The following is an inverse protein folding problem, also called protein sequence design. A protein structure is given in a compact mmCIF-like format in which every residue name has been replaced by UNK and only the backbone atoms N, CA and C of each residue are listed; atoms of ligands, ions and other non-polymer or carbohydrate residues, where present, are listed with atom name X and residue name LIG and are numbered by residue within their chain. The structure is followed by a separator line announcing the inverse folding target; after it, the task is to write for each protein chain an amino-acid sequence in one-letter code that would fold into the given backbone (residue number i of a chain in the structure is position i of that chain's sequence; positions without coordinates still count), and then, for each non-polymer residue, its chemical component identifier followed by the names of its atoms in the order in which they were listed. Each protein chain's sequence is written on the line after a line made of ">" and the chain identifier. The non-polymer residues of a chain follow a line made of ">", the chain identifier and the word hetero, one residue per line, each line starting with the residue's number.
data_IF_675339618777
#
_entry.id   IF_675339618777
#
_cell.length_a   1.000
_cell.length_b   1.000
_cell.length_c   1.000
_cell.angle_alpha   90.00
_cell.angle_beta   90.00
_cell.angle_gamma   90.00
#
_symmetry.space_group_name_H-M   'P 1'
#
loop_
_entity.id
_entity.type
_entity.pdbx_description
1 polymer ?
#
# COMPACT_ATOMS: atom_id res chain seq x y z
N UNK A 1 44.74 -17.17 29.81
CA UNK A 1 45.34 -16.97 28.18
C UNK A 1 44.24 -17.86 27.48
N UNK A 2 44.24 -19.07 27.21
CA UNK A 2 43.12 -19.67 26.73
C UNK A 2 42.03 -19.52 25.94
N UNK A 3 40.89 -18.58 26.57
CA UNK A 3 40.33 -17.84 26.55
C UNK A 3 40.49 -16.22 25.29
N UNK A 4 41.44 -16.07 25.61
CA UNK A 4 41.73 -14.56 24.60
C UNK A 4 42.39 -15.32 23.01
N UNK A 5 42.54 -16.47 23.13
CA UNK A 5 42.93 -16.87 21.95
C UNK A 5 42.07 -17.58 21.20
N UNK A 6 40.59 -17.94 21.90
CA UNK A 6 39.55 -18.82 21.79
C UNK A 6 38.33 -17.46 20.79
N UNK A 7 39.18 -16.32 21.56
CA UNK A 7 37.83 -15.17 21.18
C UNK A 7 38.41 -14.37 20.27
N UNK A 8 39.44 -14.38 19.71
CA UNK A 8 40.92 -13.98 18.54
C UNK A 8 40.23 -14.88 17.50
N UNK A 9 39.82 -16.11 16.97
CA UNK A 9 39.44 -16.90 16.38
C UNK A 9 38.71 -16.32 15.03
N UNK A 10 39.22 -15.85 13.64
CA UNK A 10 38.60 -15.46 12.54
C UNK A 10 37.37 -15.74 12.65
N UNK A 11 36.80 -17.17 12.51
CA UNK A 11 35.98 -17.89 12.06
C UNK A 11 34.55 -17.87 13.51
N UNK A 12 35.05 -17.51 14.62
CA UNK A 12 34.71 -17.11 15.54
C UNK A 12 33.65 -15.51 15.45
N UNK A 13 34.77 -14.84 14.87
CA UNK A 13 34.50 -13.31 14.87
C UNK A 13 33.84 -13.33 13.71
N UNK A 14 33.59 -14.37 12.30
CA UNK A 14 32.70 -13.97 11.64
C UNK A 14 31.70 -14.44 11.89
N UNK A 15 31.37 -15.38 12.79
CA UNK A 15 30.15 -16.31 12.98
C UNK A 15 29.30 -14.70 13.89
N UNK A 16 29.64 -14.41 15.29
CA UNK A 16 29.53 -13.09 15.60
C UNK A 16 28.92 -12.21 14.89
N UNK A 17 29.76 -11.78 14.07
CA UNK A 17 29.26 -10.75 13.02
C UNK A 17 27.86 -11.16 12.43
N UNK A 18 27.79 -12.12 11.72
CA UNK A 18 26.87 -13.02 10.47
C UNK A 18 25.32 -13.17 11.75
N UNK A 19 25.68 -13.30 13.17
CA UNK A 19 24.89 -13.37 14.17
C UNK A 19 24.08 -12.08 14.36
N UNK A 20 25.06 -10.73 14.69
CA UNK A 20 24.73 -9.80 14.72
C UNK A 20 23.67 -9.17 13.82
N UNK A 21 24.30 -9.22 12.11
CA UNK A 21 23.47 -8.93 10.69
C UNK A 21 22.09 -9.86 11.31
N UNK A 22 21.90 -10.62 11.40
CA UNK A 22 20.72 -11.91 11.42
C UNK A 22 19.99 -11.04 12.02
N UNK A 23 20.26 -11.01 13.70
CA UNK A 23 19.26 -9.72 14.80
C UNK A 23 18.67 -8.52 14.34
N UNK A 24 19.79 -8.33 13.33
CA UNK A 24 19.19 -6.73 12.67
C UNK A 24 18.68 -7.06 11.90
N UNK A 25 18.54 -8.34 11.11
CA UNK A 25 17.76 -8.33 9.92
C UNK A 25 16.12 -8.57 10.29
N UNK A 26 16.03 -9.28 11.73
CA UNK A 26 14.88 -9.59 12.29
C UNK A 26 14.14 -8.66 12.85
N UNK A 27 14.92 -7.61 13.34
CA UNK A 27 14.19 -6.17 13.85
C UNK A 27 13.75 -5.07 12.75
N UNK A 28 14.58 -5.24 11.06
CA UNK A 28 13.78 -4.80 10.18
C UNK A 28 12.95 -5.24 9.71
N UNK A 29 12.95 -6.96 9.99
CA UNK A 29 11.86 -7.31 9.00
C UNK A 29 10.81 -7.03 9.80
N UNK A 30 10.56 -6.78 11.35
CA UNK A 30 9.18 -6.56 12.21
C UNK A 30 9.02 -5.32 12.18
N UNK A 31 9.93 -4.10 12.08
CA UNK A 31 9.49 -2.82 11.39
C UNK A 31 8.57 -2.36 10.17
N UNK A 32 8.94 -3.68 9.24
CA UNK A 32 8.43 -3.78 7.82
C UNK A 32 6.91 -3.63 7.77
N UNK A 33 6.81 -4.96 9.08
CA UNK A 33 5.70 -5.42 8.70
C UNK A 33 4.65 -4.79 9.89
N UNK A 34 4.87 -3.64 10.72
CA UNK A 34 4.34 -2.95 11.61
C UNK A 34 4.01 -1.68 10.39
N UNK A 35 4.70 -1.14 9.82
CA UNK A 35 4.30 -0.22 8.80
C UNK A 35 3.74 -0.55 7.82
N UNK A 36 3.68 -1.91 7.27
CA UNK A 36 2.92 -2.44 6.28
C UNK A 36 1.04 -2.66 7.08
N UNK A 37 1.28 -3.07 7.95
CA UNK A 37 0.00 -2.72 8.59
C UNK A 37 -0.68 -1.04 8.98
N UNK A 38 -0.10 -0.56 9.11
CA UNK A 38 -0.30 0.90 9.59
C UNK A 38 -0.97 1.41 7.87
N UNK A 39 0.07 1.12 7.02
CA UNK A 39 -0.18 1.71 5.35
C UNK A 39 -1.67 1.10 5.35
N UNK A 40 -2.10 -0.15 5.62
CA UNK A 40 -3.58 -0.60 5.08
C UNK A 40 -4.36 -0.07 6.11
N UNK A 41 -4.54 0.20 7.16
CA UNK A 41 -5.42 1.23 7.86
C UNK A 41 -5.69 2.26 6.99
N UNK A 42 -4.65 2.98 6.65
CA UNK A 42 -4.49 4.29 6.08
C UNK A 42 -5.16 4.15 4.43
N UNK A 43 -5.34 2.72 3.63
CA UNK A 43 -5.95 2.26 2.77
C UNK A 43 -7.49 2.47 2.67
N UNK A 44 -7.60 1.61 4.38
CA UNK A 44 -8.98 1.56 4.55
C UNK A 44 -9.82 2.75 4.92
N UNK A 45 -9.22 3.63 5.54
CA UNK A 45 -9.72 4.82 5.87
C UNK A 45 -9.80 5.81 4.61
N UNK A 46 -8.58 6.10 4.01
CA UNK A 46 -8.75 6.55 2.22
C UNK A 46 -9.83 5.65 1.20
N UNK A 47 -10.30 4.33 1.58
CA UNK A 47 -11.52 3.97 0.77
C UNK A 47 -12.27 4.43 1.26
N UNK A 48 -12.77 4.61 2.37
CA UNK A 48 -13.97 5.35 3.30
C UNK A 48 -14.36 6.38 2.80
N UNK A 49 -13.18 7.13 2.79
CA UNK A 49 -13.35 9.13 2.43
C UNK A 49 -13.79 8.88 1.24
N UNK A 50 -13.23 8.35 0.32
CA UNK A 50 -13.69 8.89 -1.22
C UNK A 50 -14.79 8.02 -1.56
N UNK A 51 -14.86 6.81 -0.52
CA UNK A 51 -16.70 6.11 -1.06
C UNK A 51 -18.08 7.39 -0.81
N UNK A 52 -17.47 8.03 0.27
CA UNK A 52 -18.36 8.94 0.57
C UNK A 52 -18.81 10.44 -0.17
N UNK A 53 -17.23 10.65 -0.88
CA UNK A 53 -16.83 11.80 -1.91
C UNK A 53 -18.03 11.60 -3.16
N UNK A 54 -17.38 10.68 -3.58
CA UNK A 54 -18.49 9.43 -4.63
C UNK A 54 -20.06 9.16 -4.21
N UNK A 55 -20.52 9.46 -2.86
CA UNK A 55 -22.26 9.58 -2.83
C UNK A 55 -22.45 10.98 -3.16
N UNK A 56 -21.34 11.74 -3.02
CA UNK A 56 -21.89 13.68 -2.94
C UNK A 56 -21.95 14.05 -4.04
N UNK A 57 -21.24 13.48 -5.28
CA UNK A 57 -21.17 13.44 -6.97
C UNK A 57 -22.32 13.09 -7.83
N UNK A 58 -23.47 13.83 -8.55
CA UNK A 58 -24.50 13.30 -9.03
C UNK A 58 -23.87 12.35 -10.59
N UNK A 59 -22.95 12.82 -11.05
CA UNK A 59 -22.54 11.56 -11.83
C UNK A 59 -20.67 11.52 -11.95
N UNK A 60 -20.73 10.55 -10.98
CA UNK A 60 -19.19 9.93 -10.52
C UNK A 60 -18.53 9.52 -12.16
N UNK A 61 -19.56 8.92 -12.80
CA UNK A 61 -18.13 8.73 -14.31
C UNK A 61 -18.09 9.26 -15.18
N UNK A 62 -19.21 10.47 -15.24
CA UNK A 62 -18.71 11.79 -16.66
C UNK A 62 -17.26 12.47 -15.40
N UNK A 63 -17.39 12.90 -14.31
CA UNK A 63 -16.62 13.74 -13.24
C UNK A 63 -14.89 12.89 -13.24
N UNK A 64 -15.22 11.53 -13.64
CA UNK A 64 -14.11 10.64 -13.67
C UNK A 64 -13.36 10.88 -14.60
N UNK A 65 -13.99 10.48 -15.61
CA UNK A 65 -13.84 10.84 -17.68
C UNK A 65 -13.19 12.24 -17.14
N UNK A 66 -13.24 13.21 -16.74
CA UNK A 66 -12.97 14.68 -17.38
C UNK A 66 -11.77 14.38 -16.05
N UNK A 67 -11.50 14.55 -14.54
CA UNK A 67 -10.34 14.40 -13.92
C UNK A 67 -9.27 13.66 -14.57
N UNK A 68 -9.54 12.27 -14.61
CA UNK A 68 -8.56 11.24 -14.93
C UNK A 68 -8.21 11.64 -15.76
N UNK A 69 -8.45 11.52 -16.81
CA UNK A 69 -7.73 11.87 -18.41
C UNK A 69 -7.56 10.07 -19.07
N UNK A 70 -6.52 9.94 -19.04
CA UNK A 70 -5.89 8.61 -19.68
C UNK A 70 -5.82 7.53 -18.84
N UNK A 71 -6.35 8.19 -17.28
CA UNK A 71 -6.15 7.22 -16.21
C UNK A 71 -7.91 6.09 -16.24
N UNK A 72 -8.20 6.80 -17.25
CA UNK A 72 -10.03 6.45 -17.01
C UNK A 72 -10.07 5.11 -17.56
N UNK A 73 -8.97 5.20 -18.46
CA UNK A 73 -9.13 3.47 -19.35
C UNK A 73 -8.65 2.75 -18.81
N UNK A 74 -7.38 3.08 -17.87
CA UNK A 74 -7.62 2.00 -17.08
C UNK A 74 -8.35 0.98 -16.17
N UNK A 75 -9.53 2.15 -15.72
CA UNK A 75 -10.52 1.94 -14.40
C UNK A 75 -11.61 1.89 -15.09
N UNK A 76 -11.80 1.76 -16.18
CA UNK A 76 -13.23 1.82 -17.06
C UNK A 76 -13.98 0.25 -17.19
N UNK A 77 -12.98 -0.55 -16.85
CA UNK A 77 -13.27 -2.04 -17.39
C UNK A 77 -14.00 -2.40 -15.50
N UNK A 78 -13.44 -1.85 -14.55
CA UNK A 78 -13.46 -1.87 -13.46
C UNK A 78 -14.71 -1.23 -12.57
N UNK A 79 -15.04 0.06 -13.06
CA UNK A 79 -16.43 0.61 -13.13
C UNK A 79 -17.26 -0.06 -13.73
N UNK A 80 -17.19 -0.74 -14.67
CA UNK A 80 -18.24 -1.19 -15.82
C UNK A 80 -18.58 -2.34 -14.72
N UNK A 81 -18.24 -3.43 -13.94
CA UNK A 81 -18.04 -4.31 -13.40
C UNK A 81 -19.21 -3.89 -11.97
N UNK A 82 -18.35 -2.87 -11.41
CA UNK A 82 -18.99 -2.17 -9.90
C UNK A 82 -20.36 -1.84 -10.25
N UNK A 83 -21.01 -0.98 -11.49
CA UNK A 83 -22.07 -0.68 -12.13
C UNK A 83 -23.16 -1.50 -12.37
N UNK A 84 -22.92 -2.92 -13.06
CA UNK A 84 -23.19 -4.16 -12.74
C UNK A 84 -23.54 -5.09 -11.30
N UNK A 85 -22.94 -4.73 -10.45
CA UNK A 85 -22.78 -5.36 -9.11
C UNK A 85 -21.99 -6.00 -8.86
N UNK A 86 -21.16 -6.65 -9.78
CA UNK A 86 -20.05 -7.62 -10.26
C UNK A 86 -19.12 -7.48 -8.81
N UNK A 87 -18.89 -6.21 -8.86
CA UNK A 87 -17.75 -5.85 -7.38
C UNK A 87 -18.64 -4.39 -6.68
N UNK A 88 -17.99 -4.40 -5.57
CA UNK A 88 -18.51 -3.33 -4.80
C UNK A 88 -17.83 -2.03 -5.13
N UNK A 89 -18.46 -0.89 -4.77
CA UNK A 89 -17.68 0.33 -4.81
C UNK A 89 -16.61 0.55 -4.04
N UNK A 90 -16.39 0.47 -2.66
CA UNK A 90 -15.29 -0.23 -2.06
C UNK A 90 -14.84 -0.61 -2.60
N UNK A 91 -14.36 -2.07 -3.40
CA UNK A 91 -14.03 -2.36 -4.27
C UNK A 91 -13.28 -2.08 -5.65
N UNK A 92 -14.12 -1.07 -6.01
CA UNK A 92 -14.21 -0.47 -7.13
C UNK A 92 -12.43 0.78 -6.56
N UNK A 93 -13.01 0.99 -5.48
CA UNK A 93 -11.69 2.44 -5.11
C UNK A 93 -10.68 1.95 -4.51
N UNK A 94 -10.39 0.85 -4.03
CA UNK A 94 -9.20 -0.13 -3.74
C UNK A 94 -8.65 -0.37 -5.37
N UNK A 95 -9.51 -1.06 -6.61
CA UNK A 95 -8.78 -0.63 -7.57
C UNK A 95 -8.13 0.11 -7.86
N UNK A 96 -9.12 1.23 -7.91
CA UNK A 96 -8.43 2.79 -8.11
C UNK A 96 -7.25 3.15 -7.67
N UNK A 97 -6.86 2.97 -6.13
CA UNK A 97 -6.18 3.16 -5.63
C UNK A 97 -4.52 2.04 -5.85
N UNK A 98 -5.11 1.04 -6.06
CA UNK A 98 -3.89 0.52 -6.64
C UNK A 98 -3.49 0.12 -8.24
N UNK A 99 -4.03 1.28 -8.97
CA UNK A 99 -3.77 0.59 -10.54
C UNK A 99 -3.45 2.21 -10.78
N UNK A 100 -3.65 3.23 -10.32
CA UNK A 100 -3.92 4.88 -10.15
C UNK A 100 -3.23 5.58 -9.28
N UNK A 101 -3.28 5.05 -8.15
CA UNK A 101 -2.28 5.26 -7.13
C UNK A 101 -3.12 6.83 -6.64
N UNK A 102 -2.27 7.52 -6.07
CA UNK A 102 -3.17 8.99 -5.41
C UNK A 102 -3.40 9.62 -6.00
N UNK A 103 -3.27 10.04 -7.58
CA UNK A 103 -3.72 10.44 -8.17
C UNK A 103 -5.81 10.17 -8.76
N UNK A 104 -5.93 8.81 -8.28
CA UNK A 104 -7.03 8.77 -7.92
C UNK A 104 -8.14 9.21 -7.19
N UNK A 105 -7.10 8.84 -5.96
CA UNK A 105 -7.87 9.69 -4.69
C UNK A 105 -7.87 11.49 -4.43
N UNK A 106 -6.93 12.02 -5.51
CA UNK A 106 -6.79 13.35 -5.13
C UNK A 106 -7.95 14.13 -6.18
N UNK A 107 -8.31 13.61 -6.85
CA UNK A 107 -9.84 14.13 -7.55
C UNK A 107 -10.89 14.27 -7.03
N UNK A 108 -11.01 13.48 -5.76
CA UNK A 108 -12.08 13.65 -4.69
C UNK A 108 -11.79 13.95 -3.70
N UNK A 109 -11.02 13.98 -3.51
CA UNK A 109 -10.65 14.53 -2.00
C UNK A 109 -9.81 16.21 -2.30
N UNK A 110 -9.51 16.71 -3.82
CA UNK A 110 -9.39 18.45 -4.13
C UNK A 110 -11.02 18.79 -4.58
N UNK A 111 -11.91 18.58 -4.05
CA UNK A 111 -13.06 19.19 -4.44
C UNK A 111 -13.31 20.30 -3.54
#
# INVERSE_FOLDING_TARGET
>A
MINKLKENDPKRKRFKKLYGKLEEMETQLAEIKDDISEIRLRIEDVTEIVNKLMEEISDVEDYMKENLGSDWKILKNSWKRCKKGEISKKEFIKIGLTKVGKRFASIFISM
#
